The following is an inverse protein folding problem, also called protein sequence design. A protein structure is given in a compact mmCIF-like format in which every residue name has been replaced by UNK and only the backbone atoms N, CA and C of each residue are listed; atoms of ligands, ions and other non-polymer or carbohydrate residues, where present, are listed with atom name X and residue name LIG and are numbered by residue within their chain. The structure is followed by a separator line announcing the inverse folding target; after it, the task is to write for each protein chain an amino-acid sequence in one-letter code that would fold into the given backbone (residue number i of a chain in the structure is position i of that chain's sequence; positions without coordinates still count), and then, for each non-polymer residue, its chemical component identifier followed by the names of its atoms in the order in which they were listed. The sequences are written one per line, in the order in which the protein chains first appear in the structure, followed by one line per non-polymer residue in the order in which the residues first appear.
data_IF_964666118851
#
_entry.id   IF_964666118851
#
_cell.length_a   1.000
_cell.length_b   1.000
_cell.length_c   1.000
_cell.angle_alpha   90.00
_cell.angle_beta   90.00
_cell.angle_gamma   90.00
#
_symmetry.space_group_name_H-M   'P 1'
#
loop_
_entity.id
_entity.type
_entity.pdbx_description
1 polymer ?
#
# COMPACT_ATOMS: atom_id res chain seq x y z
N UNK A 1 -4.22 -16.47 8.77
CA UNK A 1 -3.27 -16.39 8.16
C UNK A 1 -2.93 -14.87 8.91
N UNK A 2 -1.49 -14.60 8.85
CA UNK A 2 -0.24 -13.19 8.89
C UNK A 2 -0.13 -12.74 7.63
N UNK A 3 0.60 -11.87 7.34
CA UNK A 3 1.24 -11.31 5.92
C UNK A 3 2.20 -10.19 6.86
N UNK A 4 3.31 -10.16 7.11
CA UNK A 4 4.02 -9.19 7.33
C UNK A 4 5.02 -8.37 5.99
N UNK A 5 4.78 -7.00 5.75
CA UNK A 5 5.42 -6.36 5.17
C UNK A 5 6.16 -5.40 5.61
N UNK A 6 7.93 -5.44 4.66
CA UNK A 6 9.13 -4.59 5.08
C UNK A 6 9.03 -3.24 4.64
N UNK A 7 8.87 -2.32 5.94
CA UNK A 7 8.90 -0.78 5.52
C UNK A 7 10.73 -0.91 4.38
N UNK A 8 10.57 -0.68 3.86
CA UNK A 8 11.84 -0.66 2.60
C UNK A 8 12.75 0.93 2.69
N UNK A 9 13.56 0.40 3.05
CA UNK A 9 14.77 1.91 2.55
C UNK A 9 15.86 2.44 1.99
N UNK A 10 16.77 2.55 1.94
CA UNK A 10 17.52 2.00 0.80
C UNK A 10 17.98 0.94 0.15
N UNK A 11 18.05 0.42 -1.32
CA UNK A 11 18.08 -0.23 -1.96
C UNK A 11 19.70 -0.33 -2.68
N UNK A 12 20.65 -1.32 -2.50
CA UNK A 12 21.67 -1.38 -2.64
C UNK A 12 22.49 -1.39 -4.26
N UNK A 13 21.01 -2.08 -4.79
CA UNK A 13 21.52 -2.65 -6.22
C UNK A 13 20.52 -1.20 -7.36
N UNK A 14 19.23 -0.69 -6.81
CA UNK A 14 18.27 0.18 -7.76
C UNK A 14 18.85 1.84 -7.33
N UNK A 15 19.89 1.88 -6.01
CA UNK A 15 20.33 3.25 -5.18
C UNK A 15 18.87 3.98 -5.12
N UNK A 16 17.54 3.17 -5.36
CA UNK A 16 16.61 3.75 -4.37
C UNK A 16 16.66 3.81 -3.17
N UNK A 17 15.53 4.91 -2.78
CA UNK A 17 15.85 5.05 -1.30
C UNK A 17 14.38 5.26 -0.64
N UNK A 18 13.69 4.46 -0.50
CA UNK A 18 12.28 5.07 0.07
C UNK A 18 12.43 5.77 1.18
N UNK A 19 12.89 6.05 2.01
CA UNK A 19 13.18 7.00 2.92
C UNK A 19 13.03 8.35 2.24
N UNK A 20 13.38 8.71 1.37
CA UNK A 20 13.77 10.00 0.21
C UNK A 20 12.49 10.17 -0.72
N UNK A 21 11.28 9.53 -0.45
CA UNK A 21 10.12 9.69 -1.60
C UNK A 21 9.73 10.74 -1.66
N UNK A 22 9.17 11.10 -2.69
CA UNK A 22 8.26 12.26 -2.56
C UNK A 22 6.87 11.57 -3.47
N UNK A 23 6.17 12.68 -4.05
CA UNK A 23 4.78 12.41 -4.43
C UNK A 23 5.34 12.17 -6.18
N UNK A 24 5.99 12.41 -6.73
CA UNK A 24 6.39 11.98 -7.97
C UNK A 24 6.81 10.89 -8.35
N UNK A 25 7.82 10.36 -7.17
CA UNK A 25 8.89 8.95 -7.54
C UNK A 25 7.44 8.06 -6.83
N UNK A 26 7.01 8.32 -5.36
CA UNK A 26 5.44 7.65 -5.46
C UNK A 26 4.62 7.10 -6.72
N UNK A 27 3.88 8.33 -7.14
CA UNK A 27 3.36 8.30 -8.76
C UNK A 27 3.54 8.08 -9.60
N UNK A 28 4.96 7.66 -9.56
CA UNK A 28 5.64 7.05 -10.99
C UNK A 28 5.15 5.47 -10.35
N UNK A 29 5.50 4.83 -9.69
CA UNK A 29 5.96 3.52 -9.38
C UNK A 29 4.14 3.10 -8.87
N UNK A 30 3.45 3.50 -8.76
CA UNK A 30 2.05 3.21 -8.41
C UNK A 30 1.29 2.92 -9.56
N UNK A 31 1.65 4.03 -10.62
CA UNK A 31 1.13 3.88 -11.96
C UNK A 31 1.76 2.21 -12.89
N UNK A 32 2.97 2.23 -12.27
CA UNK A 32 3.97 0.61 -12.81
C UNK A 32 2.87 -0.45 -12.34
N UNK A 33 2.96 -0.62 -10.66
CA UNK A 33 2.60 -1.78 -10.09
C UNK A 33 0.87 -2.28 -10.53
N UNK A 34 0.11 -1.05 -10.63
CA UNK A 34 -0.79 -0.80 -10.83
C UNK A 34 -0.86 -1.60 -12.60
N UNK A 35 0.05 -1.43 -13.30
CA UNK A 35 -0.55 -1.82 -14.74
C UNK A 35 0.08 -3.07 -14.52
N UNK A 36 1.31 -3.60 -14.03
CA UNK A 36 1.50 -5.05 -13.83
C UNK A 36 0.57 -5.95 -13.23
N UNK A 37 -0.09 -5.70 -12.09
CA UNK A 37 -1.12 -6.15 -11.62
C UNK A 37 -2.64 -6.01 -12.37
N UNK A 38 -3.11 -5.03 -13.19
CA UNK A 38 -3.44 -5.43 -14.19
C UNK A 38 -3.17 -6.22 -15.25
N UNK A 39 -1.93 -6.45 -15.78
CA UNK A 39 -1.80 -7.47 -17.15
C UNK A 39 -1.55 -9.20 -16.33
N UNK A 40 -0.96 -9.19 -15.26
CA UNK A 40 -1.24 -9.98 -14.20
C UNK A 40 -2.85 -10.94 -14.34
N UNK A 41 -3.44 -9.54 -14.01
CA UNK A 41 -5.16 -10.68 -14.33
C UNK A 41 -5.84 -11.20 -15.19
N UNK A 42 -5.25 -10.01 -16.11
CA UNK A 42 -5.90 -10.02 -17.51
C UNK A 42 -5.03 -12.13 -18.23
N UNK A 43 -3.66 -12.13 -18.29
CA UNK A 43 -3.18 -13.33 -18.19
C UNK A 43 -3.83 -14.68 -17.34
N UNK A 44 -4.63 -14.30 -16.10
CA UNK A 44 -4.88 -14.93 -15.10
C UNK A 44 -4.07 -15.90 -14.83
N UNK A 45 -2.86 -15.55 -14.56
CA UNK A 45 -1.68 -16.15 -13.87
C UNK A 45 -1.83 -15.60 -12.36
N UNK A 46 -2.21 -16.99 -11.39
CA UNK A 46 -2.31 -16.62 -10.26
C UNK A 46 -1.31 -16.47 -9.21
N UNK A 47 0.03 -17.02 -9.51
CA UNK A 47 1.10 -16.63 -8.78
C UNK A 47 1.75 -15.07 -9.11
N UNK A 48 1.62 -14.67 -10.33
CA UNK A 48 1.82 -13.36 -11.19
C UNK A 48 1.14 -12.42 -10.05
N UNK A 49 -0.41 -12.77 -10.41
CA UNK A 49 -1.23 -11.97 -9.61
C UNK A 49 -0.93 -11.72 -7.89
N UNK A 50 -0.82 -13.03 -7.35
CA UNK A 50 -0.05 -12.74 -5.80
C UNK A 50 1.03 -12.13 -5.22
N UNK A 51 1.95 -11.77 -6.64
CA UNK A 51 3.44 -11.04 -6.64
C UNK A 51 3.14 -9.62 -6.71
N UNK A 52 2.18 -9.15 -7.84
CA UNK A 52 1.77 -7.93 -8.33
C UNK A 52 1.18 -7.24 -6.97
N UNK A 53 -0.16 -8.09 -7.02
CA UNK A 53 -0.93 -7.28 -5.26
C UNK A 53 0.07 -7.60 -4.45
N UNK A 54 1.01 -7.53 -4.06
CA UNK A 54 2.10 -7.51 -2.75
C UNK A 54 3.21 -6.14 -3.26
N UNK A 55 3.31 -5.78 -4.37
CA UNK A 55 4.22 -4.84 -5.04
C UNK A 55 3.07 -3.44 -5.00
N UNK A 56 1.70 -3.67 -5.04
CA UNK A 56 1.31 -2.55 -4.92
C UNK A 56 0.47 -2.13 -3.73
N UNK A 57 0.65 -3.21 -2.53
CA UNK A 57 0.88 -2.99 -1.63
C UNK A 57 1.84 -2.39 -0.83
N UNK A 58 2.94 -2.58 -1.11
CA UNK A 58 4.20 -2.37 -1.03
C UNK A 58 4.37 -0.71 -1.44
N UNK A 59 3.54 -0.11 -2.61
CA UNK A 59 3.61 1.21 -3.07
C UNK A 59 2.57 2.02 -1.86
N UNK A 60 1.53 1.29 -1.64
CA UNK A 60 0.76 1.94 -0.47
C UNK A 60 1.06 2.18 0.97
N UNK A 61 2.34 1.17 1.24
CA UNK A 61 2.93 1.27 2.77
C UNK A 61 3.79 2.75 2.59
N UNK A 62 4.16 2.70 1.15
CA UNK A 62 5.31 3.79 1.32
C UNK A 62 4.62 5.47 1.34
N UNK A 63 3.27 5.10 0.39
CA UNK A 63 2.32 6.38 1.03
C UNK A 63 1.91 6.86 2.82
N UNK A 64 1.29 5.38 2.97
CA UNK A 64 1.18 5.43 4.47
C UNK A 64 2.16 6.27 5.13
N UNK A 65 3.60 5.95 4.91
CA UNK A 65 4.64 6.11 5.89
C UNK A 65 4.80 7.54 5.64
N UNK A 66 4.73 8.05 4.17
CA UNK A 66 4.83 9.20 3.95
C UNK A 66 3.71 10.64 4.19
N UNK A 67 2.66 10.01 4.73
CA UNK A 67 2.07 10.57 4.75
C UNK A 67 1.76 10.83 6.50
N UNK A 68 2.29 9.73 7.24
CA UNK A 68 2.42 9.64 8.82
C UNK A 68 3.93 10.82 9.24
N UNK A 69 4.72 10.65 8.54
CA UNK A 69 6.06 11.86 8.48
C UNK A 69 5.22 12.96 8.32
N UNK A 70 4.42 13.43 7.92
CA UNK A 70 3.57 14.63 7.75
C UNK A 70 2.91 14.97 8.53
N UNK A 71 2.61 13.91 9.74
CA UNK A 71 1.99 14.25 11.45
C UNK A 71 0.25 13.97 10.80
N UNK A 72 -0.02 13.40 9.48
CA UNK A 72 -1.38 13.06 9.53
C UNK A 72 -2.08 12.25 10.13
N UNK A 73 -3.37 12.82 10.89
CA UNK A 73 -3.81 11.69 11.85
C UNK A 73 -4.90 10.47 10.77
N UNK A 74 -4.16 9.31 10.30
CA UNK A 74 -4.28 8.31 9.86
C UNK A 74 -5.41 7.49 10.37
N UNK A 75 -5.28 7.19 11.52
CA UNK A 75 -6.22 7.02 12.73
C UNK A 75 -7.70 7.31 12.28
N UNK A 76 -7.84 8.55 12.14
CA UNK A 76 -8.99 9.34 12.23
C UNK A 76 -9.23 9.31 10.99
N UNK A 77 -8.48 9.44 9.99
CA UNK A 77 -9.04 9.59 8.58
C UNK A 77 -9.50 7.80 8.22
N UNK A 78 -8.75 7.00 8.89
CA UNK A 78 -9.28 5.72 8.62
C UNK A 78 -10.50 5.31 9.33
N UNK A 79 -11.02 6.08 10.16
CA UNK A 79 -12.44 5.98 10.67
C UNK A 79 -13.04 6.78 9.99
N UNK A 80 -13.23 7.59 9.31
CA UNK A 80 -13.97 8.61 8.59
C UNK A 80 -14.50 8.21 7.02
N UNK A 81 -13.41 6.89 6.84
CA UNK A 81 -13.20 6.42 6.00
C UNK A 81 -13.98 5.24 5.82
N UNK A 82 -14.21 4.32 6.80
CA UNK A 82 -14.94 3.30 6.84
C UNK A 82 -16.11 3.64 7.68
N UNK A 83 -16.46 5.08 8.00
CA UNK A 83 -17.67 5.98 8.56
C UNK A 83 -18.67 5.74 6.95
N UNK A 84 -17.68 6.50 6.26
CA UNK A 84 -18.40 6.56 4.56
C UNK A 84 -18.55 5.01 3.93
N UNK A 85 -18.04 3.91 4.11
CA UNK A 85 -18.42 3.05 3.61
C UNK A 85 -19.56 2.36 4.16
N UNK A 86 -19.81 2.07 5.53
CA UNK A 86 -21.01 2.00 5.99
C UNK A 86 -22.17 2.48 5.35
N UNK A 87 -22.12 4.26 5.42
CA UNK A 87 -23.13 4.73 4.84
C UNK A 87 -23.33 4.70 3.71
N UNK A 88 -22.97 4.12 2.54
CA UNK A 88 -23.09 3.66 0.70
C UNK A 88 -23.44 2.27 1.17
N UNK A 89 -24.07 2.38 2.29
CA UNK A 89 -24.46 0.43 2.55
C UNK A 89 -23.69 -0.71 2.46
N UNK A 90 -22.23 -0.55 2.90
CA UNK A 90 -21.59 -1.33 2.73
C UNK A 90 -21.83 -2.43 4.29
N UNK A 91 -22.07 -3.53 4.39
CA UNK A 91 -21.76 -4.68 5.50
C UNK A 91 -20.56 -4.90 5.50
N UNK A 92 -19.83 -4.43 6.64
CA UNK A 92 -18.37 -5.27 6.99
C UNK A 92 -18.69 -6.46 7.90
N UNK A 93 -17.56 -7.28 6.77
CA UNK A 93 -17.62 -9.30 7.08
C UNK A 93 -16.59 -9.77 7.97
N UNK A 94 -15.67 -8.45 8.10
CA UNK A 94 -14.53 -8.59 9.19
C UNK A 94 -13.43 -7.44 8.82
N UNK A 95 -12.48 -7.88 9.71
CA UNK A 95 -11.41 -6.33 10.12
C UNK A 95 -9.88 -6.83 9.71
N UNK A 96 -9.55 -6.08 8.62
CA UNK A 96 -7.85 -6.19 8.52
C UNK A 96 -7.13 -5.12 9.59
N UNK A 97 -6.11 -5.68 10.13
CA UNK A 97 -5.33 -4.90 10.84
C UNK A 97 -4.37 -4.42 10.75
N UNK A 98 -4.09 -3.03 10.28
CA UNK A 98 -2.43 -2.73 10.01
C UNK A 98 -1.72 -2.11 11.08
N UNK A 99 -0.75 -2.93 11.59
CA UNK A 99 0.26 -2.16 12.65
C UNK A 99 1.52 -1.40 12.13
N UNK A 100 1.67 -0.57 12.20
CA UNK A 100 3.29 0.30 12.36
C UNK A 100 3.79 0.05 13.22
N UNK A 101 4.97 -1.27 13.21
CA UNK A 101 5.70 -1.12 14.53
C UNK A 101 6.92 -0.49 14.35
N UNK A 102 7.20 0.67 14.37
CA UNK A 102 8.84 1.70 14.69
C UNK A 102 9.69 1.21 15.56
N UNK A 103 10.41 0.75 14.99
CA UNK A 103 11.54 -0.11 15.90
C UNK A 103 12.19 1.16 15.92
#
# INVERSE_FOLDING_TARGET
MILNFMQLGKNIKTNEDNQKDNWDSIRKKLKEEYKELDEAIGESDLCHIAEEVQDLIQVCIRVIVLLAKKNMNLIELNRRHNKKLVNRGWHHIGVIKILLKSR
#
